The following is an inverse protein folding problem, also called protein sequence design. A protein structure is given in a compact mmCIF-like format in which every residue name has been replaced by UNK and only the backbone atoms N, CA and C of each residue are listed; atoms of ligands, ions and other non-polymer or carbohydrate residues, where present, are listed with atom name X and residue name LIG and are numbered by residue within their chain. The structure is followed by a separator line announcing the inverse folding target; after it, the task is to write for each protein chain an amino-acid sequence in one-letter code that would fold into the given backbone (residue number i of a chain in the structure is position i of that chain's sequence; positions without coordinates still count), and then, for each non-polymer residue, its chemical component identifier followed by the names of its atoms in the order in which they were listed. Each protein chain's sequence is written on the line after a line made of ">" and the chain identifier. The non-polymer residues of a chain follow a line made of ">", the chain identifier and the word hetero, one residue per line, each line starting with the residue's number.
data_IF_056120562241
#
_entry.id   IF_056120562241
#
_cell.length_a   1.000
_cell.length_b   1.000
_cell.length_c   1.000
_cell.angle_alpha   90.00
_cell.angle_beta   90.00
_cell.angle_gamma   90.00
#
_symmetry.space_group_name_H-M   'P 1'
#
loop_
_entity.id
_entity.type
_entity.pdbx_description
1 polymer ?
#
# COMPACT_ATOMS: atom_id res chain seq x y z
N UNK A 1 -33.43 -2.62 10.96
CA UNK A 1 -32.75 -1.38 10.65
C UNK A 1 -31.26 -1.21 11.39
N UNK A 2 -30.53 -1.11 10.58
CA UNK A 2 -29.08 -1.24 11.30
C UNK A 2 -28.61 0.46 11.29
N UNK A 3 -28.48 0.87 12.40
CA UNK A 3 -27.86 2.20 12.67
C UNK A 3 -26.26 2.31 12.35
N UNK A 4 -25.95 2.48 11.08
CA UNK A 4 -24.63 2.80 10.58
C UNK A 4 -24.30 3.62 11.41
N UNK A 5 -23.52 3.98 12.56
CA UNK A 5 -22.80 5.48 13.26
C UNK A 5 -22.16 5.55 11.94
N UNK A 6 -22.23 6.96 11.24
CA UNK A 6 -21.26 7.24 10.35
C UNK A 6 -19.89 7.26 11.61
N UNK A 7 -18.78 6.50 11.14
CA UNK A 7 -17.18 6.79 11.69
C UNK A 7 -16.66 8.11 11.29
N UNK A 8 -16.84 9.11 11.79
CA UNK A 8 -16.61 10.10 12.05
C UNK A 8 -14.65 10.12 11.72
N UNK A 9 -14.84 10.59 10.42
CA UNK A 9 -13.09 10.50 10.33
C UNK A 9 -12.36 11.56 10.69
N UNK A 10 -11.91 11.17 12.05
CA UNK A 10 -10.78 12.08 12.89
C UNK A 10 -9.65 12.85 11.54
N UNK A 11 -9.93 14.38 11.63
CA UNK A 11 -8.50 14.63 10.60
C UNK A 11 -7.17 13.72 11.52
N UNK A 12 -5.37 13.68 10.78
CA UNK A 12 -4.67 13.46 11.11
C UNK A 12 -3.97 14.28 11.87
N UNK A 13 -4.32 15.39 11.95
CA UNK A 13 -3.93 16.97 12.38
C UNK A 13 -3.76 16.83 13.83
N UNK A 14 -5.49 16.42 13.96
CA UNK A 14 -6.10 16.09 15.47
C UNK A 14 -5.36 15.16 15.94
N UNK A 15 -5.03 13.97 15.11
CA UNK A 15 -4.57 12.25 15.76
C UNK A 15 -3.32 12.82 16.47
N UNK A 16 -2.66 13.94 15.30
CA UNK A 16 -1.26 14.06 16.11
C UNK A 16 -1.10 14.77 17.25
N UNK A 17 -1.52 16.13 17.25
CA UNK A 17 -2.08 17.22 18.15
C UNK A 17 -2.00 16.16 19.90
N UNK A 18 -3.13 15.63 19.40
CA UNK A 18 -3.77 14.89 20.58
C UNK A 18 -2.57 13.62 21.20
N UNK A 19 -1.78 12.70 20.14
CA UNK A 19 -0.90 11.96 20.53
C UNK A 19 0.56 13.15 21.59
N UNK A 20 1.04 14.13 20.84
CA UNK A 20 1.78 14.86 21.44
C UNK A 20 1.10 15.60 23.11
N UNK A 21 0.09 15.54 22.95
CA UNK A 21 -0.51 16.14 24.27
C UNK A 21 -0.39 14.75 25.08
N UNK A 22 -0.65 13.82 24.54
CA UNK A 22 -1.36 12.69 25.74
C UNK A 22 0.27 12.31 26.05
N UNK A 23 1.40 12.18 25.43
CA UNK A 23 2.76 11.98 25.67
C UNK A 23 3.29 12.64 26.57
N UNK A 24 2.92 14.17 26.15
CA UNK A 24 3.35 14.94 27.30
C UNK A 24 2.69 14.96 28.55
N UNK A 25 1.36 14.34 28.90
CA UNK A 25 0.82 14.31 30.20
C UNK A 25 1.27 13.14 30.47
N UNK A 26 1.57 11.91 30.09
CA UNK A 26 2.34 10.65 30.32
C UNK A 26 3.86 10.92 30.61
N UNK A 27 4.70 11.71 30.09
CA UNK A 27 6.07 11.81 30.91
C UNK A 27 5.80 12.25 32.38
N UNK A 28 6.53 11.89 33.42
CA UNK A 28 6.94 11.81 34.52
C UNK A 28 6.03 11.31 35.37
N UNK A 29 5.36 10.36 34.81
CA UNK A 29 4.09 9.48 35.65
C UNK A 29 4.61 8.18 35.84
N UNK A 30 5.21 8.01 37.06
CA UNK A 30 5.29 6.54 37.51
C UNK A 30 4.53 5.32 37.80
N UNK A 31 3.26 6.02 37.91
CA UNK A 31 1.89 4.94 37.73
C UNK A 31 1.86 4.22 36.64
N UNK A 32 2.73 4.87 35.51
CA UNK A 32 2.34 4.03 34.55
C UNK A 32 2.97 3.38 33.94
N UNK A 33 4.87 2.48 34.73
CA UNK A 33 5.21 1.50 34.96
C UNK A 33 4.20 0.00 35.02
N UNK A 34 2.90 0.23 35.99
CA UNK A 34 2.58 -0.90 36.33
C UNK A 34 1.87 -1.62 34.74
N UNK A 35 1.51 0.00 33.38
CA UNK A 35 0.75 -0.57 32.44
C UNK A 35 1.90 -0.90 31.11
N UNK A 36 2.94 -1.33 31.67
CA UNK A 36 3.75 -1.22 30.64
C UNK A 36 4.59 0.14 29.72
N UNK A 37 4.00 1.36 30.08
CA UNK A 37 3.74 2.46 29.63
C UNK A 37 5.52 3.15 30.69
N UNK A 38 6.77 2.88 30.15
CA UNK A 38 7.71 2.83 30.64
C UNK A 38 8.67 4.26 29.75
N UNK A 39 9.63 4.33 29.63
CA UNK A 39 10.07 5.37 29.02
C UNK A 39 10.99 4.94 27.44
N UNK A 40 11.21 3.42 27.59
CA UNK A 40 11.25 2.62 26.16
C UNK A 40 10.03 3.16 25.36
N UNK A 41 8.66 2.73 25.89
CA UNK A 41 7.41 2.69 25.25
C UNK A 41 7.26 4.86 24.65
N UNK A 42 7.61 5.35 25.32
CA UNK A 42 7.48 6.70 25.28
C UNK A 42 8.26 7.35 24.23
N UNK A 43 9.45 6.25 23.87
CA UNK A 43 10.67 6.76 23.26
C UNK A 43 10.21 6.39 21.61
N UNK A 44 9.85 5.06 21.33
CA UNK A 44 9.19 4.48 20.40
C UNK A 44 7.83 5.14 20.00
N UNK A 45 7.02 5.25 21.03
CA UNK A 45 5.88 6.45 20.66
C UNK A 45 5.95 7.81 20.03
N UNK A 46 7.10 8.39 20.59
CA UNK A 46 7.98 9.55 20.18
C UNK A 46 8.40 9.64 18.55
N UNK A 47 9.07 8.18 18.14
CA UNK A 47 9.42 8.48 16.74
C UNK A 47 8.56 8.03 15.77
N UNK A 48 7.36 7.18 16.34
CA UNK A 48 6.11 6.86 15.84
C UNK A 48 5.55 8.48 15.34
N UNK A 49 5.70 9.45 16.15
CA UNK A 49 5.10 10.49 16.31
C UNK A 49 5.95 11.29 14.79
N UNK A 50 7.29 11.12 15.35
CA UNK A 50 8.31 11.99 14.55
C UNK A 50 8.14 11.72 12.57
N UNK A 51 8.05 10.61 13.33
CA UNK A 51 7.57 9.59 11.47
C UNK A 51 6.68 10.10 10.95
N UNK A 52 5.39 9.76 11.54
CA UNK A 52 4.06 10.61 10.93
C UNK A 52 4.42 11.98 10.21
N UNK A 53 4.87 13.12 11.49
CA UNK A 53 5.17 13.83 11.03
C UNK A 53 5.90 14.47 9.98
N UNK A 54 6.88 13.83 9.43
CA UNK A 54 8.30 13.51 8.16
C UNK A 54 6.93 13.70 7.20
N UNK A 55 6.12 12.73 7.27
CA UNK A 55 4.87 12.58 5.78
C UNK A 55 3.61 13.33 5.68
N UNK A 56 3.81 14.65 7.08
CA UNK A 56 3.10 15.59 7.21
C UNK A 56 3.24 17.24 7.19
N UNK A 57 3.41 17.51 5.60
CA UNK A 57 3.15 19.26 5.04
C UNK A 57 1.80 19.35 4.91
N UNK A 58 0.72 19.81 5.90
CA UNK A 58 -0.66 19.44 5.35
C UNK A 58 -1.65 20.21 4.78
N UNK A 59 -1.28 21.14 4.40
CA UNK A 59 -2.08 21.20 2.59
C UNK A 59 -1.73 21.10 1.09
N UNK A 60 -0.35 20.13 1.72
CA UNK A 60 0.34 19.67 0.70
C UNK A 60 -0.14 18.01 0.19
N UNK A 61 -0.66 17.55 1.61
CA UNK A 61 -1.20 16.01 1.85
C UNK A 61 -2.69 15.63 1.37
N UNK A 62 -3.42 16.86 1.43
CA UNK A 62 -4.64 16.71 0.87
C UNK A 62 -4.46 16.33 -0.70
N UNK A 63 -3.49 17.24 -1.19
CA UNK A 63 -3.22 17.34 -2.70
C UNK A 63 -2.16 15.95 -3.45
N UNK A 64 -1.19 15.69 -2.28
CA UNK A 64 -0.49 14.80 -2.17
C UNK A 64 -0.91 13.18 -2.11
N UNK A 65 -2.13 12.98 -1.14
CA UNK A 65 -2.40 11.32 -1.16
C UNK A 65 -3.61 11.48 -2.45
N UNK A 66 -4.19 12.80 -3.08
CA UNK A 66 -5.02 12.32 -4.18
C UNK A 66 -3.38 12.30 -5.04
N UNK A 67 -2.72 13.45 -5.39
CA UNK A 67 -1.43 12.59 -5.91
C UNK A 67 -1.19 11.32 -6.39
N UNK A 68 -0.51 10.81 -4.70
CA UNK A 68 -0.03 9.82 -4.53
C UNK A 68 -1.63 8.21 -5.15
N UNK A 69 -2.72 8.55 -4.93
CA UNK A 69 -3.40 7.70 -5.06
C UNK A 69 -3.62 7.41 -6.92
N UNK A 70 -3.56 8.99 -7.78
CA UNK A 70 -3.51 9.10 -8.57
C UNK A 70 -2.31 8.29 -9.32
N UNK A 71 -1.28 8.75 -8.84
CA UNK A 71 0.28 8.12 -9.41
C UNK A 71 -0.16 6.65 -9.39
N UNK A 72 -0.44 6.21 -8.35
CA UNK A 72 -0.57 4.39 -8.27
C UNK A 72 -1.20 3.78 -8.94
N UNK A 73 -2.72 4.76 -9.38
CA UNK A 73 -3.49 4.72 -10.16
C UNK A 73 -3.17 4.29 -11.60
N UNK A 74 -2.50 5.53 -12.02
CA UNK A 74 -1.37 5.40 -13.48
C UNK A 74 -0.66 4.33 -13.40
N UNK A 75 0.17 3.74 -12.19
CA UNK A 75 1.35 2.79 -12.44
C UNK A 75 0.53 1.53 -12.78
N UNK A 76 -0.63 1.43 -12.04
CA UNK A 76 -1.74 0.36 -12.00
C UNK A 76 -2.22 0.14 -13.59
N UNK A 77 -2.75 1.22 -14.17
CA UNK A 77 -2.81 1.24 -15.65
C UNK A 77 -2.13 0.90 -16.24
N UNK A 78 -0.72 1.26 -16.43
CA UNK A 78 0.67 0.85 -16.99
C UNK A 78 0.78 -0.67 -16.72
N UNK A 79 0.74 -1.21 -15.94
CA UNK A 79 1.06 -2.83 -15.58
C UNK A 79 -0.08 -3.32 -16.32
N UNK A 80 -1.41 -2.58 -16.54
CA UNK A 80 -2.61 -3.79 -17.09
C UNK A 80 -2.52 -3.50 -19.02
N UNK A 81 -2.27 -2.52 -18.89
CA UNK A 81 -1.81 -2.22 -20.63
C UNK A 81 -0.40 -2.79 -20.59
N UNK A 82 0.41 -2.85 -20.21
CA UNK A 82 1.57 -4.30 -20.51
C UNK A 82 0.96 -5.37 -20.47
N UNK A 83 -0.12 -5.75 -19.61
CA UNK A 83 -0.78 -7.20 -19.47
C UNK A 83 -1.41 -7.46 -20.12
N UNK A 84 -2.46 -6.46 -20.76
CA UNK A 84 -2.79 -6.72 -22.35
C UNK A 84 -2.17 -6.97 -23.74
N UNK A 85 -1.53 -5.94 -23.65
CA UNK A 85 -0.04 -6.32 -25.01
C UNK A 85 0.83 -7.61 -24.49
N UNK A 86 1.03 -8.14 -23.53
CA UNK A 86 1.78 -9.73 -23.28
C UNK A 86 0.48 -10.35 -24.07
N UNK A 87 -0.75 -10.21 -23.25
CA UNK A 87 -1.83 -11.32 -23.89
C UNK A 87 -1.87 -11.45 -25.04
N UNK A 88 -2.08 -9.99 -26.30
CA UNK A 88 -2.09 -9.92 -27.93
C UNK A 88 -0.84 -10.52 -28.31
N UNK A 89 0.28 -10.50 -27.76
CA UNK A 89 1.49 -11.43 -28.45
C UNK A 89 1.25 -12.35 -27.98
N UNK A 90 1.38 -13.56 -27.10
CA UNK A 90 0.99 -14.22 -26.53
C UNK A 90 0.03 -15.24 -27.53
N UNK A 91 -1.48 -14.70 -27.39
CA UNK A 91 -2.33 -15.22 -28.13
C UNK A 91 -2.49 -14.48 -30.01
N UNK A 92 -1.21 -14.00 -30.37
CA UNK A 92 -0.89 -14.32 -31.61
C UNK A 92 -0.17 -15.32 -32.47
N UNK A 93 0.56 -15.56 -31.14
CA UNK A 93 1.70 -16.64 -31.50
C UNK A 93 0.73 -18.37 -31.17
N UNK A 94 0.16 -18.16 -30.04
CA UNK A 94 -0.46 -19.75 -29.48
C UNK A 94 -2.23 -19.19 -29.91
N UNK A 95 -2.49 -20.34 -30.73
CA UNK A 95 -3.80 -19.88 -30.73
C UNK A 95 -4.90 -21.00 -30.30
N UNK A 96 -6.08 -20.97 -29.99
CA UNK A 96 -6.89 -21.48 -29.41
C UNK A 96 -7.04 -22.97 -28.92
N UNK A 97 -6.70 -23.54 -30.01
CA UNK A 97 -6.35 -25.01 -30.10
C UNK A 97 -5.05 -25.58 -29.35
N UNK A 98 -4.23 -24.55 -29.22
CA UNK A 98 -2.90 -25.51 -28.32
C UNK A 98 -2.68 -25.50 -26.86
N UNK A 99 -1.75 -26.50 -26.20
CA UNK A 99 -2.16 -26.46 -24.83
C UNK A 99 -1.22 -25.14 -24.67
N UNK A 100 -0.66 -24.40 -25.11
CA UNK A 100 0.35 -23.24 -24.42
C UNK A 100 -0.79 -22.24 -24.62
N UNK A 101 -1.95 -22.32 -24.79
CA UNK A 101 -3.02 -21.37 -25.09
C UNK A 101 -3.49 -21.06 -23.94
N UNK A 102 -3.51 -22.06 -23.04
CA UNK A 102 -4.42 -22.51 -21.53
C UNK A 102 -3.42 -21.97 -20.99
N UNK A 103 -2.21 -21.56 -20.86
CA UNK A 103 -0.95 -21.05 -19.98
C UNK A 103 -1.16 -19.99 -19.78
N UNK A 104 -1.54 -18.86 -20.59
CA UNK A 104 -1.97 -17.30 -20.44
C UNK A 104 -2.80 -17.51 -18.85
N UNK A 105 -2.84 -16.43 -17.95
CA UNK A 105 -4.57 -16.31 -17.74
C UNK A 105 -5.25 -15.67 -18.15
N UNK A 106 -6.33 -16.53 -17.79
CA UNK A 106 -7.71 -15.74 -18.82
C UNK A 106 -8.31 -14.78 -17.58
N UNK A 107 -8.99 -14.04 -18.43
CA UNK A 107 -9.57 -13.17 -17.40
C UNK A 107 -8.95 -11.79 -17.33
N UNK A 108 -8.14 -11.03 -17.78
CA UNK A 108 -7.25 -10.54 -17.30
C UNK A 108 -8.07 -8.45 -16.93
N UNK A 109 -9.13 -8.74 -17.27
CA UNK A 109 -9.79 -7.68 -16.56
C UNK A 109 -10.19 -7.67 -15.91
N UNK A 110 -10.43 -8.64 -14.59
CA UNK A 110 -10.32 -8.92 -12.90
C UNK A 110 -9.53 -8.26 -12.36
N UNK A 111 -8.25 -7.97 -13.12
CA UNK A 111 -6.89 -7.97 -12.48
C UNK A 111 -6.75 -5.78 -12.91
N UNK A 112 -8.08 -5.62 -13.62
CA UNK A 112 -7.72 -4.00 -13.78
C UNK A 112 -7.74 -2.83 -12.70
N UNK A 113 -8.67 -3.13 -11.68
CA UNK A 113 -8.71 -2.51 -10.54
C UNK A 113 -8.35 -2.90 -9.06
N UNK A 114 -7.32 -4.08 -9.29
CA UNK A 114 -6.57 -4.67 -8.18
C UNK A 114 -5.53 -4.64 -8.23
N UNK A 115 -4.57 -3.74 -7.31
CA UNK A 115 -3.36 -4.00 -7.15
C UNK A 115 -2.61 -5.13 -6.49
N UNK A 116 -3.26 -5.89 -5.57
CA UNK A 116 -2.86 -6.93 -5.04
C UNK A 116 -2.69 -7.93 -5.95
N UNK A 117 -3.95 -8.43 -7.35
CA UNK A 117 -4.07 -9.16 -7.51
C UNK A 117 -2.95 -8.96 -9.17
N UNK A 118 -2.80 -7.62 -9.60
CA UNK A 118 -1.59 -7.62 -10.30
C UNK A 118 -0.54 -7.83 -10.14
N UNK A 119 0.15 -7.56 -8.89
CA UNK A 119 1.44 -7.48 -8.32
C UNK A 119 0.96 -9.14 -7.58
N UNK A 120 0.23 -10.15 -7.90
CA UNK A 120 0.36 -11.22 -7.73
C UNK A 120 0.34 -11.98 -9.22
N UNK A 121 -0.07 -11.88 -10.06
CA UNK A 121 -0.15 -12.16 -11.11
C UNK A 121 1.01 -12.08 -12.56
N UNK A 122 1.74 -10.68 -12.41
CA UNK A 122 2.65 -10.45 -13.58
C UNK A 122 3.86 -11.23 -13.15
N UNK A 123 4.86 -11.97 -12.13
CA UNK A 123 5.77 -12.65 -11.80
C UNK A 123 5.65 -13.98 -12.87
N UNK A 124 4.37 -14.39 -12.63
CA UNK A 124 4.11 -15.62 -13.23
C UNK A 124 3.63 -15.15 -15.14
N UNK A 125 3.27 -14.19 -15.28
CA UNK A 125 3.35 -13.83 -16.75
C UNK A 125 4.59 -13.78 -17.08
N UNK A 126 5.82 -13.37 -16.71
CA UNK A 126 7.14 -12.89 -16.88
C UNK A 126 8.12 -14.42 -17.12
N UNK A 127 7.90 -15.35 -16.28
CA UNK A 127 7.84 -16.20 -16.03
C UNK A 127 7.42 -17.25 -17.22
N UNK A 128 6.67 -16.84 -17.84
CA UNK A 128 5.70 -17.54 -18.87
C UNK A 128 5.83 -17.26 -20.38
N UNK A 129 6.47 -15.70 -20.37
CA UNK A 129 7.31 -14.89 -21.77
C UNK A 129 8.60 -15.34 -21.64
N UNK A 130 9.71 -15.36 -20.66
CA UNK A 130 10.69 -16.20 -20.56
C UNK A 130 10.20 -17.24 -21.11
N UNK A 131 10.17 -18.60 -20.79
CA UNK A 131 9.83 -20.04 -21.13
C UNK A 131 9.73 -20.01 -22.39
N UNK A 132 8.83 -18.89 -23.16
CA UNK A 132 8.61 -18.96 -24.56
C UNK A 132 9.16 -17.95 -25.14
N UNK A 133 10.01 -17.41 -25.20
CA UNK A 133 11.12 -16.17 -25.80
C UNK A 133 11.33 -16.52 -26.96
N UNK A 134 11.67 -17.76 -27.86
CA UNK A 134 12.30 -18.42 -28.49
C UNK A 134 11.10 -18.09 -29.72
N UNK A 135 10.00 -18.33 -28.98
CA UNK A 135 8.60 -18.94 -30.10
C UNK A 135 8.18 -17.15 -30.13
N UNK A 136 8.16 -15.98 -29.18
CA UNK A 136 7.48 -15.35 -29.36
C UNK A 136 8.47 -13.74 -30.25
N UNK A 137 8.91 -14.55 -31.32
CA UNK A 137 9.73 -14.01 -32.06
C UNK A 137 9.40 -11.85 -32.42
N UNK A 138 8.16 -11.76 -32.22
CA UNK A 138 7.58 -10.47 -32.03
C UNK A 138 7.43 -9.51 -31.11
N UNK A 139 8.20 -9.89 -29.78
CA UNK A 139 8.25 -9.35 -28.61
C UNK A 139 9.71 -8.54 -28.59
N UNK A 140 9.78 -7.37 -28.26
CA UNK A 140 10.71 -6.35 -28.56
C UNK A 140 12.02 -6.67 -26.99
N UNK A 141 12.95 -6.59 -27.67
CA UNK A 141 13.75 -7.26 -26.44
C UNK A 141 13.93 -7.24 -24.73
N UNK A 142 13.06 -5.61 -24.56
CA UNK A 142 13.26 -4.82 -23.69
C UNK A 142 11.72 -5.10 -22.75
N UNK A 143 10.47 -5.98 -23.62
CA UNK A 143 9.56 -5.71 -23.30
C UNK A 143 9.45 -6.34 -21.76
N UNK A 144 9.82 -7.53 -21.26
CA UNK A 144 9.31 -8.32 -20.12
C UNK A 144 10.53 -7.40 -19.36
N UNK A 145 11.64 -6.22 -19.04
CA UNK A 145 12.04 -5.65 -18.46
C UNK A 145 11.32 -4.33 -18.20
N UNK A 146 10.65 -3.98 -19.61
CA UNK A 146 9.74 -3.03 -19.19
C UNK A 146 8.69 -3.29 -17.99
N UNK A 147 8.08 -4.41 -17.87
CA UNK A 147 6.88 -4.79 -17.01
C UNK A 147 7.31 -5.04 -15.65
N UNK A 148 8.79 -5.26 -15.60
CA UNK A 148 9.07 -5.35 -14.44
C UNK A 148 9.45 -4.02 -13.36
N UNK A 149 9.69 -3.39 -14.57
CA UNK A 149 9.86 -2.08 -14.01
C UNK A 149 8.47 -1.13 -13.54
N UNK A 150 7.54 -1.55 -14.33
CA UNK A 150 6.15 -1.48 -14.06
C UNK A 150 5.60 -1.50 -12.49
N UNK A 151 5.67 -3.31 -12.61
CA UNK A 151 5.90 -3.65 -11.13
C UNK A 151 6.56 -3.30 -9.96
N UNK A 152 7.61 -3.09 -9.97
CA UNK A 152 8.62 -2.58 -9.31
C UNK A 152 8.09 -1.10 -8.71
N UNK A 153 7.80 -0.02 -9.50
CA UNK A 153 7.17 0.66 -9.25
C UNK A 153 5.83 1.28 -8.65
N UNK A 154 4.66 -0.32 -8.94
CA UNK A 154 3.67 -0.54 -8.37
C UNK A 154 3.48 -0.64 -6.67
N UNK A 155 4.74 -1.72 -6.34
CA UNK A 155 5.34 -2.23 -5.15
C UNK A 155 5.96 -1.18 -4.33
N UNK A 156 6.34 -0.42 -4.80
CA UNK A 156 6.89 0.72 -4.48
C UNK A 156 6.10 1.75 -3.39
N UNK A 157 5.19 2.41 -4.28
CA UNK A 157 3.50 2.99 -4.17
C UNK A 157 2.91 1.96 -3.15
N UNK A 158 2.41 0.79 -3.50
CA UNK A 158 1.80 0.55 -2.66
C UNK A 158 2.35 0.33 -1.02
N UNK A 159 3.42 0.19 -1.19
CA UNK A 159 4.32 -0.33 0.21
C UNK A 159 4.24 1.13 1.08
N UNK A 160 4.65 2.00 0.11
CA UNK A 160 4.39 3.25 0.87
C UNK A 160 3.13 3.47 1.57
N UNK A 161 2.35 3.60 0.60
CA UNK A 161 0.98 3.74 1.14
C UNK A 161 0.30 2.53 2.53
N UNK A 162 0.76 1.28 2.35
CA UNK A 162 0.37 0.30 3.31
C UNK A 162 1.23 0.90 4.48
N UNK A 163 2.38 1.50 4.66
CA UNK A 163 3.09 2.05 5.72
C UNK A 163 2.76 2.85 6.27
N UNK A 164 2.09 4.05 5.55
CA UNK A 164 1.45 4.91 6.31
C UNK A 164 0.42 5.40 7.39
N UNK A 165 -0.44 4.14 6.42
CA UNK A 165 -1.94 3.43 7.36
C UNK A 165 -1.31 3.03 8.60
N UNK A 166 -0.56 1.89 8.54
CA UNK A 166 -0.13 1.20 9.77
C UNK A 166 0.50 2.05 10.79
N UNK A 167 1.31 2.99 10.52
CA UNK A 167 1.78 4.34 11.63
C UNK A 167 0.89 4.47 11.78
N UNK A 168 -0.25 5.44 11.26
CA UNK A 168 -1.54 6.51 11.64
C UNK A 168 -2.21 5.30 12.70
N UNK A 169 -2.53 3.95 12.45
CA UNK A 169 -3.54 2.86 13.03
C UNK A 169 -2.59 3.09 14.70
N UNK A 170 -1.08 2.51 14.34
CA UNK A 170 0.03 2.51 15.83
C UNK A 170 -0.38 3.38 16.62
N UNK A 171 -0.11 5.00 16.23
CA UNK A 171 -0.65 6.51 16.51
C UNK A 171 -1.65 6.19 17.93
N UNK A 172 -2.77 5.67 16.60
CA UNK A 172 -4.36 6.06 17.29
C UNK A 172 -4.45 4.96 18.49
N UNK A 173 -3.91 4.19 18.25
CA UNK A 173 -3.71 2.47 19.40
C UNK A 173 -3.04 3.15 20.68
N UNK A 174 -1.87 3.81 20.41
CA UNK A 174 -1.16 4.16 21.77
C UNK A 174 -1.82 5.43 22.43
N UNK A 175 -2.15 6.18 22.03
CA UNK A 175 -2.92 7.40 22.55
C UNK A 175 -4.12 7.04 22.74
N UNK A 176 -5.14 6.21 22.69
CA UNK A 176 -6.35 5.48 23.05
C UNK A 176 -6.10 4.77 24.46
N UNK A 177 -4.64 3.43 24.26
CA UNK A 177 -3.99 3.31 25.55
C UNK A 177 -4.38 3.75 26.66
N UNK A 178 -3.20 5.29 26.10
CA UNK A 178 -2.87 6.44 27.24
C UNK A 178 -4.13 7.10 28.02
N UNK A 179 -5.26 7.51 27.06
CA UNK A 179 -6.68 8.27 27.37
C UNK A 179 -6.97 7.27 28.35
N UNK A 180 -7.26 5.87 28.06
CA UNK A 180 -8.26 5.39 28.54
C UNK A 180 -7.47 4.89 30.29
N UNK A 181 -6.48 5.43 30.71
CA UNK A 181 -5.58 5.45 31.90
C UNK A 181 -6.10 6.69 32.45
N UNK A 182 -5.97 7.74 31.88
CA UNK A 182 -6.72 9.13 32.55
C UNK A 182 -7.63 9.35 32.83
N UNK A 183 -8.38 8.71 32.03
CA UNK A 183 -10.14 8.50 31.88
C UNK A 183 -10.65 7.73 33.09
N UNK A 184 -9.85 6.54 33.87
CA UNK A 184 -10.28 5.97 34.84
C UNK A 184 -9.93 6.90 36.13
N UNK A 185 -8.95 7.62 36.37
CA UNK A 185 -8.65 8.85 37.48
C UNK A 185 -9.88 9.56 37.56
#
# INVERSE_FOLDING_TARGET
>A
MSDKNPSVRVPREIILQTAEATKKLAEGKPELLKFGINETYLTAFTADIVTAKSFMNDDALSDETKGTTKEKNIQLDLCYQWLGDAEFLFHKKFKKKTPQFVEFPSKISQYADSESAMIDLLPNVFKLLTKYKTDLTDMQGDFISSGEAYLTDLNAKNTLQKLRRRMILNIRRRVRLLMLYFMKK
#
